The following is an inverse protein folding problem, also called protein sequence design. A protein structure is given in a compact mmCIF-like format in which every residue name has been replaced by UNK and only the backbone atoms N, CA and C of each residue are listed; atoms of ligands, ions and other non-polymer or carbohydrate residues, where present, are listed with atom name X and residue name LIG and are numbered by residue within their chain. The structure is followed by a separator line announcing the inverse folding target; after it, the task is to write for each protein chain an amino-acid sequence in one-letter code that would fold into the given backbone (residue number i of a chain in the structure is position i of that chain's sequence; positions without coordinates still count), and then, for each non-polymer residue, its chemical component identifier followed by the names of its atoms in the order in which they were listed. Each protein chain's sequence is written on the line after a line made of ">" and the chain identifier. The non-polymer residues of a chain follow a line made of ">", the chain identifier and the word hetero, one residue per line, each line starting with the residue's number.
data_IF_044136614583
#
_entry.id   IF_044136614583
#
_cell.length_a   1.000
_cell.length_b   1.000
_cell.length_c   1.000
_cell.angle_alpha   90.00
_cell.angle_beta   90.00
_cell.angle_gamma   90.00
#
_symmetry.space_group_name_H-M   'P 1'
#
loop_
_entity.id
_entity.type
_entity.pdbx_description
1 polymer ?
#
# COMPACT_ATOMS: atom_id res chain seq x y z
N UNK A 1 -43.22 5.13 2.44
CA UNK A 1 -43.31 5.76 0.65
C UNK A 1 -41.93 5.26 0.11
N UNK A 2 -42.75 4.38 -1.28
CA UNK A 2 -41.51 4.22 -1.62
C UNK A 2 -40.98 5.37 -2.38
N UNK A 3 -39.50 5.20 -2.58
CA UNK A 3 -38.76 6.15 -3.34
C UNK A 3 -38.81 5.75 -4.73
N UNK A 4 -39.06 6.31 -5.36
CA UNK A 4 -39.25 5.70 -7.04
C UNK A 4 -38.36 6.81 -7.60
N UNK A 5 -37.48 6.47 -7.64
CA UNK A 5 -36.37 6.82 -8.59
C UNK A 5 -36.06 6.76 -10.03
N UNK A 6 -36.86 7.19 -10.59
CA UNK A 6 -37.32 6.42 -11.68
C UNK A 6 -36.59 5.91 -12.87
N UNK A 7 -34.92 6.60 -13.00
CA UNK A 7 -34.18 7.00 -14.26
C UNK A 7 -32.98 5.36 -13.55
N UNK A 8 -33.33 5.14 -12.48
CA UNK A 8 -31.93 4.30 -11.77
C UNK A 8 -31.89 3.17 -11.80
N UNK A 9 -31.55 2.05 -12.49
CA UNK A 9 -31.06 0.58 -12.71
C UNK A 9 -30.49 0.33 -11.15
N UNK A 10 -31.14 -0.47 -10.58
CA UNK A 10 -30.96 -1.00 -9.22
C UNK A 10 -30.70 -2.74 -9.72
N UNK A 11 -29.00 -2.67 -8.74
CA UNK A 11 -28.74 -4.47 -8.90
C UNK A 11 -27.82 -4.88 -7.65
N UNK A 12 -27.84 -6.12 -7.63
CA UNK A 12 -27.01 -6.56 -6.31
C UNK A 12 -25.95 -7.46 -6.82
N UNK A 13 -24.95 -7.49 -6.42
CA UNK A 13 -23.66 -8.84 -6.77
C UNK A 13 -22.83 -8.27 -6.17
N UNK A 14 -22.23 -9.67 -5.50
CA UNK A 14 -21.24 -9.62 -4.44
C UNK A 14 -21.23 -9.00 -3.50
N UNK A 15 -22.36 -9.41 -2.49
CA UNK A 15 -23.19 -8.74 -1.31
C UNK A 15 -22.79 -6.91 -1.16
N UNK A 16 -22.68 -6.23 -2.69
CA UNK A 16 -22.95 -5.24 -2.94
C UNK A 16 -24.06 -4.60 -3.29
N UNK A 17 -25.03 -4.07 -2.97
CA UNK A 17 -26.11 -3.37 -3.68
C UNK A 17 -25.44 -2.07 -4.20
N UNK A 18 -26.14 -2.09 -5.52
CA UNK A 18 -25.46 -0.93 -6.77
C UNK A 18 -26.44 -0.39 -7.39
N UNK A 19 -26.55 1.06 -8.07
CA UNK A 19 -27.76 1.59 -8.89
C UNK A 19 -26.76 2.64 -10.08
N UNK A 20 -27.60 2.50 -10.96
CA UNK A 20 -26.68 3.21 -11.58
C UNK A 20 -27.31 4.37 -12.40
N UNK A 21 -26.94 5.28 -11.99
CA UNK A 21 -28.09 6.77 -13.20
C UNK A 21 -27.59 6.75 -14.37
N UNK A 22 -27.86 6.85 -15.39
CA UNK A 22 -27.52 6.82 -16.81
C UNK A 22 -27.47 8.67 -16.91
N UNK A 23 -26.25 9.38 -17.63
CA UNK A 23 -26.50 10.06 -17.73
C UNK A 23 -27.39 10.86 -19.17
N UNK A 24 -28.19 12.04 -18.87
CA UNK A 24 -28.89 12.25 -19.67
C UNK A 24 -28.23 12.92 -20.98
N UNK A 25 -26.90 13.47 -20.83
CA UNK A 25 -26.12 13.71 -22.07
C UNK A 25 -24.90 13.09 -22.80
N UNK A 26 -25.07 11.44 -22.42
CA UNK A 26 -23.70 10.86 -22.02
C UNK A 26 -24.00 9.40 -23.14
N UNK A 27 -22.51 9.02 -23.49
CA UNK A 27 -22.75 8.02 -24.46
C UNK A 27 -22.54 6.58 -23.70
N UNK A 28 -22.86 6.51 -22.58
CA UNK A 28 -22.80 5.49 -22.03
C UNK A 28 -21.51 4.48 -21.80
N UNK A 29 -20.33 5.24 -22.32
CA UNK A 29 -19.08 4.77 -21.87
C UNK A 29 -18.12 5.16 -21.07
N UNK A 30 -18.69 6.25 -19.97
CA UNK A 30 -17.77 6.92 -18.86
C UNK A 30 -19.22 6.86 -17.56
N UNK A 31 -17.99 6.91 -16.19
CA UNK A 31 -19.11 6.37 -15.50
C UNK A 31 -17.85 6.86 -14.19
N UNK A 32 -18.35 7.35 -13.04
CA UNK A 32 -18.08 7.61 -12.08
C UNK A 32 -18.71 7.48 -10.69
N UNK A 33 -17.86 6.60 -9.77
CA UNK A 33 -18.36 5.66 -9.01
C UNK A 33 -18.59 6.85 -7.34
N UNK A 34 -19.82 6.74 -6.45
CA UNK A 34 -19.84 6.86 -5.64
C UNK A 34 -20.07 5.91 -4.69
N UNK A 35 -19.25 5.43 -3.50
CA UNK A 35 -19.22 4.64 -2.48
C UNK A 35 -19.43 4.72 -1.33
N UNK A 36 -20.28 3.96 -0.45
CA UNK A 36 -20.87 4.29 0.99
C UNK A 36 -20.83 2.74 1.51
N UNK A 37 -19.58 2.19 1.95
CA UNK A 37 -19.77 1.00 2.47
C UNK A 37 -20.88 1.19 3.89
N UNK A 38 -21.28 0.15 4.49
CA UNK A 38 -22.18 -0.21 5.43
C UNK A 38 -21.77 0.22 6.86
N UNK A 39 -20.21 -0.38 6.54
CA UNK A 39 -19.72 -0.24 7.94
C UNK A 39 -18.43 0.33 7.55
N UNK A 40 -18.04 1.43 8.00
CA UNK A 40 -17.03 2.78 8.07
C UNK A 40 -15.47 1.40 8.39
N UNK A 41 -14.49 2.27 8.24
CA UNK A 41 -13.16 1.72 8.58
C UNK A 41 -12.94 2.08 10.09
N UNK A 42 -14.03 2.50 10.72
CA UNK A 42 -13.94 2.53 12.27
C UNK A 42 -14.50 1.13 12.92
N UNK A 43 -15.24 0.17 11.98
CA UNK A 43 -16.21 -1.07 12.27
C UNK A 43 -17.55 -0.12 12.65
N UNK A 44 -17.86 1.20 12.54
CA UNK A 44 -19.51 1.54 12.98
C UNK A 44 -19.93 1.51 11.73
N UNK A 45 -21.74 1.38 11.83
CA UNK A 45 -22.55 1.69 10.44
C UNK A 45 -22.46 3.22 10.38
N UNK A 46 -22.16 3.63 9.02
CA UNK A 46 -22.20 4.82 8.08
C UNK A 46 -23.34 4.94 7.80
N UNK A 47 -24.36 5.13 8.33
CA UNK A 47 -25.52 5.66 8.42
C UNK A 47 -25.79 7.10 7.83
N UNK A 48 -24.85 8.11 8.28
CA UNK A 48 -24.71 9.74 7.80
C UNK A 48 -24.53 9.70 6.57
N UNK A 49 -23.32 8.72 5.76
CA UNK A 49 -22.77 8.75 4.87
C UNK A 49 -23.90 8.19 3.98
N UNK A 50 -24.72 6.73 4.09
CA UNK A 50 -25.72 6.36 3.28
C UNK A 50 -26.98 7.32 3.30
N UNK A 51 -27.39 8.10 4.04
CA UNK A 51 -28.51 8.90 3.98
C UNK A 51 -28.04 10.83 3.34
N UNK A 52 -26.73 10.75 3.25
CA UNK A 52 -26.02 11.89 2.20
C UNK A 52 -26.29 11.09 0.63
N UNK A 53 -25.61 9.85 0.11
CA UNK A 53 -25.73 9.40 -0.70
C UNK A 53 -27.06 9.64 -1.25
N UNK A 54 -28.25 8.99 -0.65
CA UNK A 54 -29.37 8.89 -1.05
C UNK A 54 -29.95 10.33 -1.78
N UNK A 55 -29.50 11.27 -0.65
CA UNK A 55 -29.97 13.09 -1.01
C UNK A 55 -29.16 13.23 -1.86
N UNK A 56 -27.58 12.77 -2.46
CA UNK A 56 -27.01 13.49 -3.52
C UNK A 56 -27.73 13.02 -4.52
N UNK A 57 -28.07 11.17 -4.52
CA UNK A 57 -28.74 10.78 -5.81
C UNK A 57 -30.15 11.29 -6.25
N UNK A 58 -31.19 11.44 -5.27
CA UNK A 58 -32.21 12.40 -5.69
C UNK A 58 -32.08 13.62 -6.37
N UNK A 59 -30.84 14.65 -5.41
CA UNK A 59 -30.59 15.69 -6.17
C UNK A 59 -29.73 15.61 -7.46
N UNK A 60 -28.75 14.58 -7.76
CA UNK A 60 -28.29 14.11 -9.32
C UNK A 60 -29.58 13.75 -10.01
N UNK A 61 -30.60 13.01 -9.85
CA UNK A 61 -31.34 12.57 -11.14
C UNK A 61 -31.81 13.82 -11.13
N UNK A 62 -31.88 14.76 -10.67
CA UNK A 62 -33.25 15.93 -11.04
C UNK A 62 -31.85 16.71 -12.49
N UNK A 63 -30.67 16.95 -12.58
CA UNK A 63 -29.85 17.47 -12.93
C UNK A 63 -29.53 17.29 -14.56
N UNK A 64 -29.26 17.92 -15.66
CA UNK A 64 -29.56 17.30 -16.81
C UNK A 64 -27.59 18.07 -17.07
N UNK A 65 -27.32 18.30 -16.48
CA UNK A 65 -25.47 18.62 -16.62
C UNK A 65 -24.74 17.21 -17.24
N UNK A 66 -25.08 16.22 -16.33
CA UNK A 66 -24.17 14.91 -16.19
C UNK A 66 -23.90 14.58 -17.52
N UNK A 67 -22.70 14.08 -18.34
CA UNK A 67 -22.17 13.59 -19.35
C UNK A 67 -21.68 12.31 -18.74
N UNK A 68 -21.35 12.22 -17.75
CA UNK A 68 -20.75 11.27 -17.46
C UNK A 68 -22.03 10.05 -16.48
N UNK A 69 -21.83 8.61 -17.01
CA UNK A 69 -23.09 7.83 -15.76
C UNK A 69 -22.66 7.85 -14.31
N UNK A 70 -23.40 7.71 -13.35
CA UNK A 70 -23.12 8.14 -12.14
C UNK A 70 -23.54 7.01 -11.10
N UNK A 71 -22.63 5.87 -10.76
CA UNK A 71 -22.85 4.61 -10.36
C UNK A 71 -22.95 4.74 -8.58
N UNK A 72 -23.51 4.64 -7.75
CA UNK A 72 -23.80 4.61 -6.57
C UNK A 72 -23.58 3.00 -6.01
N UNK A 73 -22.83 2.96 -5.21
CA UNK A 73 -22.36 1.53 -4.52
C UNK A 73 -22.45 1.51 -2.95
N UNK A 74 -23.19 0.59 -2.43
CA UNK A 74 -23.21 0.41 -0.90
C UNK A 74 -22.77 -1.33 -0.59
N UNK A 75 -21.57 -1.55 -0.40
CA UNK A 75 -20.81 -2.19 -0.43
C UNK A 75 -21.17 -3.01 1.48
N UNK A 76 -20.94 -4.08 1.84
CA UNK A 76 -20.95 -4.47 3.20
C UNK A 76 -20.03 -3.88 3.97
N UNK A 77 -18.64 -3.68 3.67
CA UNK A 77 -17.33 -3.22 3.81
C UNK A 77 -16.70 -2.35 2.69
N UNK A 78 -15.83 -1.38 3.13
CA UNK A 78 -14.67 -1.16 2.02
C UNK A 78 -13.66 -2.20 1.32
N UNK A 79 -13.51 -3.44 2.02
CA UNK A 79 -12.93 -4.39 2.17
C UNK A 79 -12.99 -5.43 1.10
N UNK A 80 -12.84 -6.74 0.61
CA UNK A 80 -13.17 -7.83 0.24
C UNK A 80 -14.77 -7.91 -0.75
N UNK A 81 -15.88 -6.95 0.38
CA UNK A 81 -16.72 -6.49 -0.81
C UNK A 81 -16.95 -5.40 -1.86
N UNK A 82 -16.03 -4.55 -1.68
CA UNK A 82 -16.26 -3.43 -2.45
C UNK A 82 -14.90 -4.35 -3.90
N UNK A 83 -14.13 -4.94 -3.62
CA UNK A 83 -13.07 -5.27 -4.24
C UNK A 83 -13.37 -6.23 -5.04
N UNK A 84 -14.07 -7.59 -5.05
CA UNK A 84 -15.17 -8.39 -5.36
C UNK A 84 -15.91 -7.74 -6.70
N UNK A 85 -16.85 -6.68 -5.83
CA UNK A 85 -18.00 -6.10 -7.10
C UNK A 85 -16.91 -5.32 -7.93
N UNK A 86 -15.96 -4.46 -7.81
CA UNK A 86 -15.12 -3.75 -8.75
C UNK A 86 -14.72 -4.68 -9.97
N UNK A 87 -14.28 -6.14 -9.19
CA UNK A 87 -13.94 -7.33 -10.06
C UNK A 87 -14.95 -7.47 -11.26
N UNK A 88 -15.97 -7.90 -10.54
CA UNK A 88 -17.35 -7.92 -11.13
C UNK A 88 -17.58 -7.42 -12.31
N UNK A 89 -17.89 -6.50 -11.78
CA UNK A 89 -17.91 -5.01 -12.52
C UNK A 89 -17.16 -5.24 -14.04
N UNK A 90 -16.27 -5.40 -14.06
CA UNK A 90 -15.28 -5.22 -15.14
C UNK A 90 -15.50 -7.24 -15.97
N UNK A 91 -15.79 -7.74 -15.36
CA UNK A 91 -15.81 -9.28 -15.85
C UNK A 91 -17.06 -10.20 -15.96
N UNK A 92 -17.81 -9.78 -15.07
CA UNK A 92 -19.20 -10.46 -15.34
C UNK A 92 -20.50 -9.74 -15.25
N UNK A 93 -20.49 -8.74 -14.77
CA UNK A 93 -21.61 -7.85 -14.50
C UNK A 93 -22.08 -7.54 -15.93
N UNK A 94 -22.94 -7.65 -16.53
CA UNK A 94 -24.26 -7.54 -18.17
C UNK A 94 -24.64 -6.03 -17.72
N UNK A 95 -24.93 -5.16 -17.04
CA UNK A 95 -25.34 -4.30 -16.53
C UNK A 95 -24.24 -3.20 -16.07
N UNK A 96 -23.92 -2.65 -17.10
CA UNK A 96 -22.62 -1.74 -16.31
C UNK A 96 -23.02 -0.37 -16.91
N UNK A 97 -22.05 0.70 -16.55
CA UNK A 97 -22.07 2.30 -16.74
C UNK A 97 -20.82 2.77 -17.93
N UNK A 98 -19.98 1.70 -18.45
CA UNK A 98 -19.07 2.02 -18.94
C UNK A 98 -17.66 2.15 -18.34
N UNK A 99 -16.82 2.88 -18.71
CA UNK A 99 -15.61 2.61 -17.98
C UNK A 99 -15.52 3.42 -16.51
N UNK A 100 -15.24 3.31 -15.20
CA UNK A 100 -15.11 3.88 -14.24
C UNK A 100 -13.74 4.69 -14.08
N UNK A 101 -13.80 6.13 -14.28
CA UNK A 101 -13.05 7.06 -14.33
C UNK A 101 -12.42 7.35 -12.69
N UNK A 102 -13.15 7.80 -12.29
CA UNK A 102 -12.80 8.14 -10.62
C UNK A 102 -14.44 7.76 -9.32
N UNK A 103 -13.81 7.44 -8.17
CA UNK A 103 -14.29 7.06 -7.28
C UNK A 103 -14.08 7.51 -5.94
N UNK A 104 -15.10 7.86 -5.51
CA UNK A 104 -15.34 8.50 -4.49
C UNK A 104 -15.93 7.84 -2.93
N UNK A 105 -15.31 7.78 -2.00
CA UNK A 105 -15.50 6.61 -0.99
C UNK A 105 -16.18 7.46 0.08
N UNK A 106 -17.32 7.54 0.74
CA UNK A 106 -17.76 8.21 1.74
C UNK A 106 -17.59 7.98 3.21
N UNK A 107 -17.28 7.96 4.23
CA UNK A 107 -17.26 7.18 5.70
C UNK A 107 -17.78 8.99 6.34
N UNK A 108 -19.38 8.80 6.60
CA UNK A 108 -19.69 9.41 7.91
C UNK A 108 -20.60 8.85 8.89
N UNK A 109 -20.26 8.06 9.74
CA UNK A 109 -20.49 6.75 10.61
C UNK A 109 -21.28 7.58 11.77
N UNK A 110 -21.24 9.38 11.84
CA UNK A 110 -22.18 9.25 13.28
C UNK A 110 -23.63 10.11 12.92
N UNK A 111 -24.57 10.09 13.78
CA UNK A 111 -25.48 10.95 13.94
C UNK A 111 -25.71 11.91 14.12
N UNK A 112 -25.18 12.79 13.24
CA UNK A 112 -25.25 14.26 13.49
C UNK A 112 -25.32 15.40 11.92
N UNK A 113 -25.38 16.57 12.26
CA UNK A 113 -25.31 17.10 10.95
C UNK A 113 -24.49 18.25 11.01
N UNK A 114 -23.54 17.80 12.11
CA UNK A 114 -22.36 18.72 12.13
C UNK A 114 -20.78 17.85 11.99
N UNK A 115 -19.47 18.22 11.42
CA UNK A 115 -18.83 17.61 11.60
C UNK A 115 -17.58 18.73 11.72
N UNK A 116 -16.30 18.49 12.29
CA UNK A 116 -15.12 19.26 12.81
C UNK A 116 -14.34 19.23 11.25
N UNK A 117 -14.05 18.47 10.41
CA UNK A 117 -13.35 17.96 9.70
C UNK A 117 -13.32 17.11 8.99
N UNK A 118 -12.46 16.72 7.80
CA UNK A 118 -12.49 14.95 7.11
C UNK A 118 -11.15 14.75 6.53
N UNK A 119 -10.80 13.78 7.27
CA UNK A 119 -9.72 13.16 6.68
C UNK A 119 -9.90 12.52 5.21
N UNK A 120 -8.34 12.70 4.12
CA UNK A 120 -8.66 12.01 3.08
C UNK A 120 -7.41 11.06 3.36
N UNK A 121 -7.97 9.62 2.81
CA UNK A 121 -7.13 8.66 2.33
C UNK A 121 -7.39 8.45 0.72
N UNK A 122 -6.16 7.91 0.37
CA UNK A 122 -5.75 8.05 -1.19
C UNK A 122 -5.09 6.79 -1.77
N UNK A 123 -4.82 5.73 -0.35
CA UNK A 123 -3.55 4.76 -0.85
C UNK A 123 -4.19 3.50 -1.08
N UNK A 124 -3.56 3.28 -2.52
CA UNK A 124 -3.96 1.96 -3.20
C UNK A 124 -3.07 0.84 -2.99
N UNK A 125 -3.26 -0.35 -3.07
CA UNK A 125 -2.60 -1.50 -3.38
C UNK A 125 -1.40 -1.61 -4.24
N UNK A 126 -0.35 -2.29 -3.70
CA UNK A 126 1.14 -2.40 -4.64
C UNK A 126 1.38 -1.06 -5.36
N UNK A 127 1.63 -0.43 -4.04
CA UNK A 127 1.80 0.92 -4.72
C UNK A 127 1.86 1.79 -5.52
N UNK A 128 0.12 1.65 -6.31
CA UNK A 128 -0.40 2.74 -6.71
C UNK A 128 -1.17 3.74 -6.31
N UNK A 129 -1.16 4.97 -6.21
CA UNK A 129 -2.01 6.28 -6.18
C UNK A 129 -2.83 6.78 -7.49
N UNK A 130 -3.59 7.72 -7.07
CA UNK A 130 -4.95 7.96 -7.45
C UNK A 130 -3.86 8.96 -8.62
N UNK A 131 -4.52 9.85 -9.57
CA UNK A 131 -4.21 10.84 -10.40
C UNK A 131 -4.27 11.99 -9.46
N UNK A 132 -3.03 12.66 -9.11
CA UNK A 132 -2.89 13.88 -8.14
C UNK A 132 -3.84 15.13 -8.42
N UNK A 133 -4.08 14.83 -9.91
CA UNK A 133 -5.68 16.06 -10.09
C UNK A 133 -6.51 15.96 -9.27
N UNK A 134 -7.42 14.63 -8.90
CA UNK A 134 -8.21 14.33 -8.49
C UNK A 134 -8.19 14.82 -6.95
N UNK A 135 -7.26 14.32 -6.31
CA UNK A 135 -6.93 14.63 -5.10
C UNK A 135 -6.93 16.16 -4.68
N UNK A 136 -6.36 17.09 -5.53
CA UNK A 136 -6.22 18.33 -6.10
C UNK A 136 -7.55 19.00 -6.01
N UNK A 137 -8.46 18.86 -6.64
CA UNK A 137 -9.77 18.97 -7.27
C UNK A 137 -10.50 19.33 -5.63
N UNK A 138 -10.54 17.69 -5.27
CA UNK A 138 -11.33 17.82 -3.59
C UNK A 138 -10.77 18.96 -2.57
N UNK A 139 -9.14 18.95 -2.90
CA UNK A 139 -9.07 19.89 -2.09
C UNK A 139 -9.37 21.96 -1.95
N UNK A 140 -9.22 21.73 -3.27
CA UNK A 140 -9.69 22.88 -3.62
C UNK A 140 -11.10 23.15 -3.26
N UNK A 141 -11.94 22.44 -3.81
CA UNK A 141 -13.34 21.94 -3.15
C UNK A 141 -13.40 22.15 -1.55
N UNK A 142 -12.71 21.78 -1.04
CA UNK A 142 -12.83 21.87 0.60
C UNK A 142 -11.94 23.36 1.09
N UNK A 143 -11.20 24.08 0.38
CA UNK A 143 -10.52 25.15 0.52
C UNK A 143 -11.76 26.29 0.28
N UNK A 144 -12.70 25.89 -0.73
CA UNK A 144 -13.77 27.34 -0.95
C UNK A 144 -14.96 26.93 0.06
N UNK A 145 -15.27 25.65 0.45
CA UNK A 145 -15.72 25.85 1.39
C UNK A 145 -15.37 25.90 3.33
N UNK A 146 -14.09 26.14 3.36
CA UNK A 146 -13.75 26.60 4.47
C UNK A 146 -13.47 25.31 5.33
N UNK A 147 -13.75 24.17 4.59
CA UNK A 147 -13.87 22.81 5.92
C UNK A 147 -11.97 22.60 6.00
N UNK A 148 -11.71 22.14 7.28
CA UNK A 148 -10.13 21.58 7.34
C UNK A 148 -10.19 20.11 6.84
N UNK A 149 -8.93 19.90 6.02
CA UNK A 149 -8.77 18.72 5.61
C UNK A 149 -6.85 18.30 6.26
N UNK A 150 -7.64 16.71 6.87
CA UNK A 150 -6.32 16.10 7.06
C UNK A 150 -5.75 15.38 6.12
N UNK A 151 -4.56 14.67 6.13
CA UNK A 151 -4.29 13.68 5.30
C UNK A 151 -3.52 12.33 5.84
N UNK A 152 -4.56 11.22 5.66
CA UNK A 152 -4.45 9.59 6.18
C UNK A 152 -3.97 10.03 8.00
N UNK A 153 -5.09 10.27 8.36
CA UNK A 153 -5.08 9.93 9.99
C UNK A 153 -4.07 10.94 10.73
N UNK A 154 -3.72 12.46 9.54
CA UNK A 154 -2.42 13.31 10.77
C UNK A 154 -4.03 14.47 10.78
N UNK A 155 -2.94 14.99 11.89
CA UNK A 155 -4.24 16.44 12.53
C UNK A 155 -3.89 17.51 10.98
N UNK A 156 -5.53 18.18 10.95
CA UNK A 156 -5.91 19.02 10.21
C UNK A 156 -4.70 19.88 9.97
N UNK A 157 -4.50 20.35 11.31
CA UNK A 157 -3.29 21.60 10.82
C UNK A 157 -1.39 21.37 10.39
N UNK A 158 -1.39 21.18 9.54
CA UNK A 158 -0.21 21.14 9.04
C UNK A 158 0.75 22.16 9.29
N UNK A 159 1.42 22.95 10.10
CA UNK A 159 1.65 24.40 10.10
C UNK A 159 3.04 24.25 9.98
N UNK A 160 3.64 23.12 10.66
CA UNK A 160 5.08 23.15 10.18
C UNK A 160 5.81 22.63 9.58
N UNK A 161 7.10 22.41 9.14
CA UNK A 161 8.60 21.30 8.37
C UNK A 161 8.34 20.12 9.17
N UNK A 162 8.45 19.98 10.36
CA UNK A 162 8.34 18.58 11.31
C UNK A 162 6.63 18.37 11.05
N UNK A 163 5.69 18.68 11.07
CA UNK A 163 4.24 18.14 10.83
C UNK A 163 4.16 17.70 9.39
N UNK A 164 5.04 17.93 8.77
CA UNK A 164 5.01 17.84 6.89
C UNK A 164 5.79 16.16 6.99
N UNK A 165 6.79 15.96 7.38
CA UNK A 165 7.82 14.99 7.75
C UNK A 165 6.89 14.24 8.22
N UNK A 166 6.38 14.25 9.31
CA UNK A 166 5.31 13.40 9.80
C UNK A 166 4.17 12.94 9.08
N UNK A 167 3.49 13.40 8.42
CA UNK A 167 2.54 13.22 6.99
C UNK A 167 3.40 12.43 5.76
N UNK A 168 4.24 12.69 5.25
CA UNK A 168 5.45 12.09 4.83
C UNK A 168 5.63 10.61 4.82
N UNK A 169 6.36 10.41 6.34
CA UNK A 169 6.49 9.20 6.99
C UNK A 169 5.45 8.32 6.87
N UNK A 170 4.01 8.81 7.33
CA UNK A 170 3.11 8.17 7.98
C UNK A 170 2.51 7.86 6.30
N UNK A 171 2.18 8.76 4.99
CA UNK A 171 2.31 8.67 4.05
C UNK A 171 3.02 7.31 3.80
N UNK A 172 4.33 7.44 4.07
CA UNK A 172 4.87 5.97 3.60
C UNK A 172 4.56 4.87 4.53
N UNK A 173 4.20 4.82 5.41
CA UNK A 173 4.11 3.86 6.45
C UNK A 173 2.55 2.84 5.89
N UNK A 174 1.15 3.89 5.60
CA UNK A 174 0.42 3.77 5.10
C UNK A 174 0.35 2.54 3.68
N UNK A 175 1.21 3.30 2.90
CA UNK A 175 1.35 2.63 1.76
C UNK A 175 2.16 1.05 1.59
N UNK A 176 2.53 1.14 2.74
CA UNK A 176 3.58 0.02 2.67
C UNK A 176 2.80 -1.50 3.55
N UNK A 177 1.90 -0.19 4.35
CA UNK A 177 0.90 -1.25 5.40
C UNK A 177 -0.60 -1.52 4.22
N UNK A 178 -0.63 -1.23 2.94
CA UNK A 178 -1.95 -1.28 2.69
C UNK A 178 -2.48 -2.83 1.80
N UNK A 179 -3.70 -2.75 2.91
CA UNK A 179 -3.82 -4.69 2.87
C UNK A 179 -3.40 -5.57 3.78
N UNK A 180 -2.43 -5.17 4.72
CA UNK A 180 -1.78 -5.86 5.71
C UNK A 180 -2.73 -5.46 7.06
N UNK A 181 -3.47 -4.86 7.15
CA UNK A 181 -3.68 -4.22 8.34
C UNK A 181 -5.19 -4.37 8.06
N UNK A 182 -6.19 -4.35 9.42
CA UNK A 182 -7.34 -4.37 9.19
C UNK A 182 -8.35 -2.70 9.10
N UNK A 183 -7.23 -1.46 9.03
CA UNK A 183 -7.98 -0.29 8.94
C UNK A 183 -7.80 -0.27 7.11
N UNK A 184 -8.99 -0.01 6.91
CA UNK A 184 -9.46 -0.58 5.36
C UNK A 184 -10.22 0.80 4.98
N UNK A 185 -9.77 1.64 4.21
CA UNK A 185 -10.86 2.72 3.60
C UNK A 185 -11.59 2.81 2.24
N UNK A 186 -11.79 2.08 1.49
CA UNK A 186 -12.22 1.28 0.44
C UNK A 186 -11.24 2.12 -0.69
N UNK A 187 -10.51 2.80 -0.94
CA UNK A 187 -9.53 3.21 -1.80
C UNK A 187 -8.69 2.32 -3.04
N UNK A 188 -8.37 1.39 -1.67
CA UNK A 188 -7.34 0.44 -2.37
C UNK A 188 -8.08 -0.80 -3.26
N UNK A 189 -9.68 -0.87 -3.40
CA UNK A 189 -10.07 -2.00 -3.51
C UNK A 189 -10.08 -1.20 -5.30
N UNK A 190 -9.91 -0.17 -5.80
CA UNK A 190 -10.48 0.16 -7.12
C UNK A 190 -8.70 0.04 -7.60
N UNK A 191 -8.07 -0.89 -6.86
CA UNK A 191 -6.40 -0.63 -7.51
C UNK A 191 -6.36 -1.85 -8.51
N UNK A 192 -5.40 -1.81 -9.60
CA UNK A 192 -5.00 -2.53 -10.70
C UNK A 192 -6.13 -2.36 -11.71
N UNK A 193 -7.73 -1.41 -12.05
CA UNK A 193 -8.10 -1.60 -12.74
C UNK A 193 -7.90 0.25 -13.24
N UNK A 194 -6.87 0.33 -13.24
CA UNK A 194 -6.74 1.80 -13.35
C UNK A 194 -7.94 3.65 -12.66
N UNK A 195 -8.48 2.91 -12.23
CA UNK A 195 -9.53 3.78 -11.39
C UNK A 195 -8.99 4.62 -10.61
N UNK A 196 -9.10 6.34 -10.31
CA UNK A 196 -9.00 6.89 -9.83
C UNK A 196 -9.47 7.32 -8.00
N UNK A 197 -9.09 6.85 -6.93
CA UNK A 197 -9.81 6.91 -6.35
C UNK A 197 -9.26 6.97 -4.51
N UNK A 198 -10.27 7.94 -3.87
CA UNK A 198 -9.85 7.97 -2.58
C UNK A 198 -10.96 8.31 -1.67
N UNK A 199 -10.97 8.23 -0.42
CA UNK A 199 -11.62 8.27 0.80
C UNK A 199 -11.89 9.45 1.31
N UNK A 200 -13.11 10.05 1.57
CA UNK A 200 -12.92 11.13 2.62
C UNK A 200 -14.20 10.20 3.67
N UNK A 201 -13.30 10.66 4.78
CA UNK A 201 -13.70 10.10 6.48
C UNK A 201 -13.92 11.39 6.77
N UNK A 202 -15.75 11.59 7.47
CA UNK A 202 -15.75 12.78 8.32
C UNK A 202 -15.23 12.60 9.87
N UNK A 203 -15.05 13.60 10.39
CA UNK A 203 -14.35 13.79 11.91
C UNK A 203 -14.58 14.58 12.80
N UNK A 204 -15.00 14.26 13.83
CA UNK A 204 -15.36 15.87 15.37
C UNK A 204 -16.99 15.34 15.08
N UNK A 205 -18.06 16.25 15.86
CA UNK A 205 -19.00 16.45 15.78
C UNK A 205 -19.84 17.68 16.40
N UNK A 206 -19.13 18.72 15.77
CA UNK A 206 -19.54 20.36 15.70
C UNK A 206 -18.49 20.85 14.92
N UNK A 207 -19.20 21.89 14.42
CA UNK A 207 -19.04 23.09 13.27
C UNK A 207 -19.23 23.67 11.76
N UNK A 208 -18.86 22.52 11.16
CA UNK A 208 -19.94 22.12 10.14
C UNK A 208 -20.75 21.54 9.47
N UNK A 209 -21.41 22.00 8.79
CA UNK A 209 -22.88 21.84 8.51
C UNK A 209 -22.50 20.04 6.82
N UNK A 210 -23.67 18.93 7.07
CA UNK A 210 -23.09 17.91 6.53
C UNK A 210 -23.84 18.23 4.97
N UNK A 211 -24.42 19.19 4.99
CA UNK A 211 -24.63 20.10 3.60
C UNK A 211 -23.00 20.61 2.64
N UNK A 212 -22.55 21.17 3.73
CA UNK A 212 -21.58 21.71 3.16
C UNK A 212 -20.26 20.31 2.63
N UNK A 213 -20.25 18.94 2.95
CA UNK A 213 -20.14 18.11 3.21
C UNK A 213 -20.22 17.26 1.42
N UNK A 214 -22.03 17.89 1.81
CA UNK A 214 -22.66 17.13 0.90
C UNK A 214 -21.74 18.22 -0.69
N UNK A 215 -21.45 19.40 -0.61
CA UNK A 215 -21.12 20.36 -1.63
C UNK A 215 -19.85 19.65 -2.51
N UNK A 216 -19.08 19.01 -1.54
CA UNK A 216 -17.68 18.69 -1.93
C UNK A 216 -17.78 18.09 -2.92
N UNK A 217 -18.34 17.18 -2.34
CA UNK A 217 -18.88 15.73 -2.96
C UNK A 217 -19.39 16.26 -4.48
N UNK A 218 -20.93 16.88 -3.91
CA UNK A 218 -20.93 17.24 -5.91
C UNK A 218 -19.89 18.09 -6.20
N UNK A 219 -19.23 18.87 -5.93
CA UNK A 219 -17.97 19.88 -6.80
C UNK A 219 -17.12 19.28 -7.20
N UNK A 220 -17.04 18.05 -6.50
CA UNK A 220 -15.65 17.16 -6.91
C UNK A 220 -16.34 16.43 -8.54
N UNK A 221 -17.73 15.76 -8.56
CA UNK A 221 -18.54 14.69 -9.47
C UNK A 221 -18.56 15.82 -10.54
N UNK A 222 -18.79 16.70 -10.45
CA UNK A 222 -18.84 17.95 -11.45
C UNK A 222 -18.01 18.47 -12.23
N UNK A 223 -16.64 18.63 -11.61
CA UNK A 223 -15.38 18.60 -11.95
C UNK A 223 -14.88 17.68 -12.58
N UNK A 224 -15.09 16.27 -12.54
CA UNK A 224 -14.58 15.17 -13.54
C UNK A 224 -15.48 15.07 -14.54
N UNK A 225 -16.57 15.40 -14.18
CA UNK A 225 -17.92 15.50 -15.07
C UNK A 225 -17.64 16.40 -16.43
N UNK A 226 -17.14 17.47 -16.32
CA UNK A 226 -16.32 18.13 -17.10
C UNK A 226 -14.93 17.84 -17.79
N UNK A 227 -14.31 16.42 -17.59
CA UNK A 227 -13.18 16.55 -18.12
C UNK A 227 -13.45 15.72 -19.45
N UNK A 228 -12.70 16.36 -20.49
CA UNK A 228 -12.72 15.92 -21.35
C UNK A 228 -12.24 14.77 -22.22
N UNK A 229 -11.21 14.19 -21.16
CA UNK A 229 -10.00 13.11 -21.35
C UNK A 229 -9.78 12.95 -20.11
N UNK A 230 -9.70 11.15 -19.95
CA UNK A 230 -9.13 10.63 -18.73
C UNK A 230 -7.87 11.18 -18.05
N UNK A 231 -8.22 11.03 -16.38
CA UNK A 231 -6.64 11.36 -16.26
C UNK A 231 -5.35 10.93 -16.20
N UNK A 232 -4.78 11.94 -17.33
CA UNK A 232 -3.41 11.23 -18.14
C UNK A 232 -2.33 12.21 -17.79
N UNK A 233 -2.94 13.80 -17.66
CA UNK A 233 -1.93 14.78 -17.72
C UNK A 233 -0.58 15.02 -16.58
N UNK A 234 -1.38 14.09 -15.41
CA UNK A 234 -1.02 14.85 -13.55
C UNK A 234 -0.05 13.59 -12.85
N UNK A 235 0.75 14.32 -12.04
CA UNK A 235 1.63 12.88 -11.15
C UNK A 235 0.79 11.90 -10.35
N UNK A 236 1.25 10.57 -11.18
CA UNK A 236 0.65 9.34 -10.52
C UNK A 236 2.05 8.71 -9.19
N UNK A 237 3.05 9.28 -9.16
CA UNK A 237 4.18 9.45 -8.45
C UNK A 237 4.79 10.55 -7.30
N UNK A 238 3.62 10.30 -6.62
CA UNK A 238 3.80 11.16 -5.50
C UNK A 238 3.84 11.41 -4.22
N UNK A 239 3.93 11.86 -3.49
CA UNK A 239 3.89 11.99 -1.56
C UNK A 239 3.23 13.01 -1.38
N UNK A 240 2.38 12.85 -0.47
CA UNK A 240 1.53 14.08 -0.04
C UNK A 240 2.95 14.68 1.44
N UNK A 241 3.06 16.01 1.77
CA UNK A 241 3.33 16.60 2.82
C UNK A 241 2.19 16.96 3.59
N UNK A 242 1.33 17.59 3.25
CA UNK A 242 0.28 18.45 3.10
C UNK A 242 -0.78 18.34 2.47
N UNK A 243 -2.26 18.96 2.69
CA UNK A 243 -3.17 18.83 1.79
C UNK A 243 -2.79 19.71 0.00
N UNK A 244 -1.88 20.75 0.27
CA UNK A 244 -1.72 21.47 -0.69
C UNK A 244 -0.27 21.31 -0.82
N UNK A 245 0.31 20.80 -0.32
CA UNK A 245 2.21 20.29 -0.93
C UNK A 245 2.11 18.86 -0.95
N UNK A 246 2.84 18.44 -1.52
CA UNK A 246 3.40 16.95 -2.37
C UNK A 246 4.85 17.31 -2.90
N UNK A 247 5.37 15.92 -2.72
CA UNK A 247 6.98 15.83 -3.13
C UNK A 247 6.32 15.09 -4.10
N UNK A 248 7.42 14.89 -5.48
CA UNK A 248 7.00 14.26 -7.02
C UNK A 248 8.53 12.92 -6.74
N UNK A 249 8.19 11.80 -7.70
CA UNK A 249 9.60 11.25 -7.46
C UNK A 249 10.69 11.71 -7.46
N UNK A 250 10.84 12.81 -8.34
CA UNK A 250 12.85 12.98 -8.56
C UNK A 250 13.39 13.81 -7.16
N UNK A 251 12.37 14.11 -6.56
CA UNK A 251 12.58 14.23 -4.73
C UNK A 251 12.85 12.90 -4.51
N UNK A 252 11.92 12.46 -3.96
CA UNK A 252 12.22 11.39 -3.20
C UNK A 252 12.89 10.24 -3.45
N UNK A 253 12.83 9.99 -4.67
CA UNK A 253 13.75 8.75 -5.25
C UNK A 253 15.31 8.70 -5.24
N UNK A 254 16.00 9.46 -5.02
CA UNK A 254 16.88 9.35 -4.55
C UNK A 254 17.61 8.88 -3.13
N UNK A 255 16.69 8.90 -2.81
CA UNK A 255 16.59 8.36 -1.07
C UNK A 255 16.87 6.52 -1.21
N UNK A 256 16.20 6.33 -2.13
CA UNK A 256 15.67 4.49 -2.43
C UNK A 256 17.28 4.31 -3.11
N UNK A 257 17.56 5.13 -4.44
CA UNK A 257 18.32 4.71 -4.90
C UNK A 257 20.05 4.70 -3.73
N UNK A 258 20.03 5.45 -3.11
CA UNK A 258 21.37 5.59 -2.15
C UNK A 258 21.33 4.53 -1.48
N UNK A 259 20.13 4.15 -0.87
CA UNK A 259 19.98 2.42 -0.49
C UNK A 259 20.41 1.61 -0.85
N UNK A 260 19.24 1.44 -2.59
CA UNK A 260 20.54 0.14 -3.22
C UNK A 260 21.89 0.06 -3.54
N UNK A 261 22.80 1.36 -3.78
CA UNK A 261 23.70 1.87 -3.86
C UNK A 261 24.34 1.18 -2.61
N UNK A 262 24.18 1.02 -1.75
CA UNK A 262 24.61 0.90 -0.35
C UNK A 262 24.71 -0.66 -0.68
N UNK A 263 23.49 -1.45 -0.94
CA UNK A 263 23.68 -3.27 -0.99
C UNK A 263 24.84 -3.05 -1.89
N UNK A 264 24.83 -2.96 -3.18
CA UNK A 264 25.58 -2.73 -4.29
C UNK A 264 26.88 -2.29 -4.13
N UNK A 265 27.37 -1.33 -3.32
CA UNK A 265 28.57 -1.51 -2.83
C UNK A 265 29.09 -2.69 -1.75
N UNK A 266 28.51 -3.01 -0.86
CA UNK A 266 28.75 -3.91 0.33
C UNK A 266 28.85 -5.15 -0.69
N UNK A 267 28.04 -5.82 -1.50
CA UNK A 267 28.43 -6.69 -2.65
C UNK A 267 29.97 -6.98 -3.13
N UNK A 268 30.30 -5.44 -4.08
CA UNK A 268 31.71 -4.99 -4.55
C UNK A 268 32.16 -5.70 -3.08
N UNK A 269 32.66 -4.97 -2.11
CA UNK A 269 33.85 -5.26 -0.91
C UNK A 269 33.51 -6.44 -0.35
N UNK A 270 32.47 -7.49 -0.53
CA UNK A 270 32.66 -9.04 -0.35
C UNK A 270 33.43 -9.53 -1.59
N UNK A 271 33.08 -9.40 -2.74
CA UNK A 271 33.74 -9.47 -3.63
C UNK A 271 35.52 -9.62 -3.74
N UNK A 272 35.74 -8.34 -3.25
CA UNK A 272 37.46 -7.49 -3.60
C UNK A 272 37.77 -8.39 -2.04
N UNK A 273 37.28 -8.23 -0.84
CA UNK A 273 38.32 -9.33 -0.20
C UNK A 273 38.21 -10.87 0.10
N UNK A 274 37.81 -11.29 -1.07
CA UNK A 274 38.16 -12.79 -1.11
C UNK A 274 37.74 -13.60 -2.42
N UNK A 275 37.28 -12.66 -3.32
CA UNK A 275 37.80 -12.84 -4.84
C UNK A 275 36.02 -13.76 -5.25
N UNK A 276 35.58 -14.08 -6.21
CA UNK A 276 34.42 -14.66 -6.64
C UNK A 276 34.49 -16.32 -7.13
N UNK A 277 33.82 -16.69 -6.14
CA UNK A 277 33.55 -18.60 -6.45
C UNK A 277 32.37 -18.96 -7.25
N UNK A 278 32.02 -19.17 -8.55
CA UNK A 278 30.99 -19.99 -8.91
C UNK A 278 30.39 -21.63 -8.79
N UNK A 279 31.52 -22.11 -8.14
CA UNK A 279 30.68 -23.54 -7.57
C UNK A 279 29.91 -23.79 -6.97
N UNK A 280 29.68 -22.54 -5.67
CA UNK A 280 28.30 -22.64 -5.07
C UNK A 280 27.28 -21.65 -5.79
N UNK A 281 27.03 -21.42 -6.81
CA UNK A 281 26.48 -20.83 -6.91
C UNK A 281 25.02 -21.58 -7.48
N UNK A 282 24.91 -23.07 -7.95
CA UNK A 282 24.15 -23.46 -7.32
C UNK A 282 23.46 -23.84 -5.77
N UNK A 283 23.78 -23.43 -4.64
CA UNK A 283 23.37 -23.36 -3.91
C UNK A 283 22.06 -21.88 -3.25
N UNK A 284 22.34 -20.67 -4.20
CA UNK A 284 21.26 -19.66 -4.84
C UNK A 284 20.17 -20.52 -5.19
N UNK A 285 20.45 -21.40 -6.41
CA UNK A 285 18.99 -21.38 -6.70
C UNK A 285 18.31 -22.24 -6.30
N UNK A 286 19.00 -23.49 -5.41
CA UNK A 286 17.94 -24.45 -4.23
C UNK A 286 17.71 -23.72 -3.42
N UNK A 287 18.29 -22.42 -2.27
CA UNK A 287 17.78 -21.62 -1.66
C UNK A 287 16.05 -20.68 -2.43
N UNK A 288 16.23 -20.39 -3.59
CA UNK A 288 15.20 -19.55 -4.51
C UNK A 288 14.34 -20.44 -4.53
N UNK A 289 14.46 -21.92 -5.24
CA UNK A 289 13.32 -22.83 -5.39
C UNK A 289 12.92 -23.33 -4.22
N UNK A 290 13.50 -23.35 -2.59
CA UNK A 290 12.85 -23.47 -1.64
C UNK A 290 12.09 -22.68 -1.05
N UNK A 291 12.20 -21.01 -1.38
CA UNK A 291 11.34 -19.78 -1.19
C UNK A 291 10.36 -19.95 -1.92
N UNK A 292 10.74 -20.05 -3.18
CA UNK A 292 9.11 -20.29 -4.18
C UNK A 292 8.33 -21.31 -3.44
N UNK A 293 8.45 -22.55 -3.15
CA UNK A 293 7.67 -23.69 -2.59
C UNK A 293 7.44 -23.15 -1.35
N UNK A 294 8.09 -22.22 -0.47
CA UNK A 294 7.76 -21.56 0.62
C UNK A 294 6.35 -20.76 0.50
N UNK A 295 6.50 -20.28 -0.65
CA UNK A 295 5.61 -19.21 -0.85
C UNK A 295 3.99 -19.27 -1.59
N UNK A 296 3.95 -20.81 -1.49
CA UNK A 296 2.40 -21.32 -1.50
C UNK A 296 2.15 -22.32 -0.95
N UNK A 297 2.56 -23.08 -0.02
CA UNK A 297 2.11 -23.27 1.18
C UNK A 297 1.77 -22.88 2.04
N UNK A 298 0.93 -23.40 2.62
CA UNK A 298 0.02 -22.54 3.94
C UNK A 298 0.78 -22.49 4.92
N UNK A 299 1.65 -21.69 5.41
CA UNK A 299 2.59 -20.99 6.35
C UNK A 299 1.80 -20.01 7.49
N UNK A 300 2.13 -20.79 8.67
CA UNK A 300 1.64 -19.99 10.05
C UNK A 300 2.93 -19.13 11.00
N UNK A 301 2.53 -18.42 11.42
CA UNK A 301 3.60 -17.33 12.33
C UNK A 301 4.82 -18.44 12.79
N UNK A 302 4.41 -19.35 13.39
CA UNK A 302 5.21 -20.03 14.26
C UNK A 302 6.14 -20.63 13.54
N UNK A 303 5.56 -21.41 12.13
CA UNK A 303 6.40 -22.16 11.19
C UNK A 303 7.61 -20.98 10.61
N UNK A 304 7.06 -19.95 10.25
CA UNK A 304 7.71 -18.98 9.53
C UNK A 304 9.09 -18.62 10.73
N UNK A 305 8.97 -18.35 11.92
CA UNK A 305 9.82 -17.99 13.16
C UNK A 305 10.37 -19.30 13.17
N UNK A 306 9.89 -20.95 13.75
CA UNK A 306 10.77 -21.94 13.47
C UNK A 306 11.56 -22.04 12.26
N UNK A 307 11.72 -21.82 11.15
CA UNK A 307 12.56 -21.85 9.94
C UNK A 307 13.50 -20.64 9.99
N UNK A 308 13.32 -20.10 10.35
CA UNK A 308 14.32 -18.81 10.67
C UNK A 308 14.97 -18.83 11.74
N UNK A 309 14.38 -19.69 12.89
CA UNK A 309 15.65 -20.30 13.98
C UNK A 309 16.88 -21.20 13.18
N UNK A 310 16.05 -22.32 13.40
CA UNK A 310 17.02 -23.25 12.51
C UNK A 310 17.82 -22.68 11.24
N UNK A 311 17.58 -22.04 10.59
CA UNK A 311 18.91 -21.24 9.60
C UNK A 311 19.54 -20.22 10.40
N UNK A 312 19.68 -19.92 11.57
CA UNK A 312 20.18 -19.35 12.57
C UNK A 312 21.17 -20.03 13.46
N UNK A 313 20.93 -21.44 13.84
CA UNK A 313 21.74 -22.52 14.10
C UNK A 313 23.46 -22.61 13.93
N UNK A 314 23.88 -22.59 14.96
CA UNK A 314 25.49 -22.63 14.16
C UNK A 314 25.46 -23.76 13.45
N UNK A 315 26.35 -24.39 12.02
CA UNK A 315 26.82 -25.33 11.73
C UNK A 315 28.15 -25.79 11.43
N UNK A 316 28.67 -26.82 11.14
CA UNK A 316 29.65 -26.86 10.41
C UNK A 316 30.31 -26.32 9.73
N UNK A 317 31.36 -25.68 9.63
CA UNK A 317 32.24 -25.32 8.66
C UNK A 317 31.70 -26.09 7.09
N UNK A 318 31.47 -25.10 5.89
CA UNK A 318 30.79 -26.54 4.88
C UNK A 318 31.44 -25.39 4.09
N UNK A 319 31.45 -23.40 4.17
CA UNK A 319 31.63 -22.90 3.07
C UNK A 319 33.56 -22.34 3.40
N UNK A 320 34.45 -22.46 1.84
CA UNK A 320 35.56 -21.93 2.42
C UNK A 320 35.12 -19.88 2.30
N UNK A 321 36.26 -19.12 2.80
CA UNK A 321 36.25 -18.19 3.03
C UNK A 321 35.23 -17.36 1.50
N UNK A 322 35.99 -17.99 0.58
CA UNK A 322 35.69 -17.52 -1.14
C UNK A 322 34.50 -17.82 -1.26
N UNK A 323 33.89 -18.87 -1.10
CA UNK A 323 32.35 -19.05 -1.53
C UNK A 323 31.48 -18.51 -0.46
N UNK A 324 32.06 -17.97 0.99
CA UNK A 324 30.74 -17.69 1.68
C UNK A 324 30.90 -15.96 1.19
N UNK A 325 32.04 -15.74 1.22
CA UNK A 325 31.81 -14.13 0.61
C UNK A 325 31.00 -13.64 -0.89
N UNK A 326 31.37 -14.93 -2.07
CA UNK A 326 30.54 -14.57 -3.30
C UNK A 326 28.97 -14.89 -2.75
N UNK A 327 28.86 -15.96 -2.13
CA UNK A 327 27.09 -15.96 -1.53
C UNK A 327 26.54 -14.80 -0.98
N UNK A 328 27.23 -13.91 -0.44
CA UNK A 328 26.83 -13.22 0.93
C UNK A 328 26.89 -11.85 -0.28
N UNK A 329 27.77 -11.70 -1.27
CA UNK A 329 27.91 -10.80 -2.80
C UNK A 329 26.97 -10.79 -3.12
N UNK A 330 26.30 -11.71 -3.92
CA UNK A 330 24.94 -12.18 -4.70
C UNK A 330 24.05 -11.99 -4.16
N UNK A 331 23.47 -12.40 -2.74
CA UNK A 331 22.64 -12.00 -2.51
C UNK A 331 22.31 -10.86 -1.38
N UNK A 332 23.63 -9.84 -1.20
CA UNK A 332 23.30 -8.55 -1.46
C UNK A 332 22.80 -7.59 -2.97
N UNK A 333 23.58 -8.19 -3.73
CA UNK A 333 23.34 -7.59 -5.12
C UNK A 333 21.35 -8.04 -5.31
N UNK A 334 20.87 -9.37 -5.01
CA UNK A 334 19.71 -9.34 -5.04
C UNK A 334 18.87 -8.42 -4.26
N UNK A 335 19.53 -7.82 -3.51
CA UNK A 335 18.33 -6.75 -2.41
C UNK A 335 18.55 -5.68 -2.93
N UNK A 336 20.08 -5.42 -3.36
CA UNK A 336 20.22 -4.23 -4.06
C UNK A 336 18.65 -4.30 -5.94
N UNK A 337 18.83 -5.13 -6.54
CA UNK A 337 18.21 -5.26 -7.47
C UNK A 337 16.93 -5.24 -7.56
N UNK A 338 16.35 -6.05 -6.32
CA UNK A 338 15.01 -5.88 -5.64
C UNK A 338 14.18 -4.29 -5.59
N UNK A 339 15.38 -3.79 -4.83
CA UNK A 339 15.09 -2.28 -4.32
C UNK A 339 14.95 -1.88 -5.83
N UNK A 340 16.03 -1.74 -6.54
CA UNK A 340 15.74 -0.95 -7.99
C UNK A 340 14.45 -1.45 -8.99
N UNK A 341 14.00 -2.29 -8.55
CA UNK A 341 12.99 -3.04 -9.71
C UNK A 341 11.31 -2.14 -8.94
N UNK A 342 11.60 -2.48 -7.29
CA UNK A 342 10.13 -1.40 -6.61
C UNK A 342 10.46 0.22 -6.47
N UNK A 343 11.50 0.59 -6.77
CA UNK A 343 11.88 2.27 -7.15
C UNK A 343 10.65 3.03 -7.59
N UNK A 344 10.13 2.46 -8.56
CA UNK A 344 9.30 2.79 -9.18
C UNK A 344 7.66 2.17 -9.29
N UNK A 345 7.90 1.10 -9.12
CA UNK A 345 6.16 0.11 -8.85
C UNK A 345 6.27 0.56 -7.50
N UNK A 346 6.76 0.47 -6.67
CA UNK A 346 6.32 0.46 -5.31
C UNK A 346 7.37 1.04 -4.22
N UNK A 347 7.35 2.05 -4.32
CA UNK A 347 8.46 3.41 -3.62
C UNK A 347 8.65 3.12 -2.37
N UNK A 348 6.71 3.07 -2.08
CA UNK A 348 6.92 3.18 0.16
C UNK A 348 7.45 1.63 0.27
N UNK A 349 7.57 0.00 -0.04
CA UNK A 349 7.99 -0.39 0.10
C UNK A 349 9.49 -1.14 -0.26
N UNK A 350 10.10 -0.49 -1.30
CA UNK A 350 10.92 -0.32 -1.67
C UNK A 350 12.30 0.50 -0.63
N UNK A 351 11.47 1.46 0.18
CA UNK A 351 12.45 2.17 1.08
C UNK A 351 12.41 1.41 2.00
N UNK A 352 11.12 1.41 2.55
CA UNK A 352 10.49 0.28 3.95
C UNK A 352 12.17 -1.04 4.34
N UNK A 353 12.29 -1.68 3.14
CA UNK A 353 12.67 -3.35 2.76
C UNK A 353 14.45 -2.01 2.88
N UNK A 354 14.46 -1.71 2.15
CA UNK A 354 16.13 -1.27 1.88
C UNK A 354 16.50 -0.34 3.67
N UNK A 355 15.72 -0.24 4.50
CA UNK A 355 16.19 0.45 5.90
C UNK A 355 15.74 -0.56 6.79
N UNK A 356 14.99 -1.49 6.53
CA UNK A 356 14.74 -2.43 8.00
C UNK A 356 16.06 -3.87 7.34
N UNK A 357 16.41 -3.82 5.90
CA UNK A 357 17.56 -4.76 5.79
C UNK A 357 19.02 -4.34 6.10
N UNK A 358 18.78 -3.56 6.01
CA UNK A 358 20.31 -2.13 5.92
C UNK A 358 21.47 -2.93 6.70
N UNK A 359 20.98 -3.46 8.04
CA UNK A 359 21.98 -4.32 8.95
C UNK A 359 22.70 -5.29 7.87
N UNK A 360 22.02 -5.90 7.36
CA UNK A 360 22.53 -6.78 6.32
C UNK A 360 24.13 -6.54 5.65
N UNK A 361 23.67 -5.31 5.38
CA UNK A 361 25.37 -4.64 4.47
C UNK A 361 26.67 -4.11 4.80
N UNK A 362 26.36 -4.42 6.36
CA UNK A 362 27.56 -4.84 7.36
C UNK A 362 28.34 -6.22 7.61
N UNK A 363 27.56 -7.17 7.24
CA UNK A 363 27.45 -8.65 7.64
C UNK A 363 29.08 -8.64 7.01
N UNK A 364 29.61 -8.17 5.89
CA UNK A 364 30.78 -8.84 5.00
C UNK A 364 31.99 -8.38 5.74
N UNK A 365 31.87 -7.04 6.32
CA UNK A 365 33.18 -6.44 6.94
C UNK A 365 33.09 -7.02 8.02
N UNK A 366 32.06 -7.78 9.70
CA UNK A 366 32.08 -7.48 10.22
C UNK A 366 32.22 -9.15 10.70
N UNK A 367 31.81 -9.85 9.56
CA UNK A 367 32.36 -11.45 9.41
C UNK A 367 33.70 -12.24 9.46
N UNK A 368 34.74 -11.31 9.28
CA UNK A 368 36.10 -11.42 9.81
C UNK A 368 36.35 -11.79 11.07
N UNK A 369 35.50 -11.24 12.33
CA UNK A 369 35.64 -10.96 13.50
C UNK A 369 35.22 -12.08 14.31
N UNK A 370 33.64 -12.83 13.35
CA UNK A 370 32.31 -13.55 13.92
C UNK A 370 31.86 -12.82 15.57
N UNK A 371 31.94 -11.17 15.20
CA UNK A 371 31.09 -10.84 16.43
C UNK A 371 29.44 -11.12 16.62
N UNK A 372 29.38 -10.82 18.08
CA UNK A 372 28.09 -11.13 18.70
C UNK A 372 26.98 -10.06 17.73
N UNK A 373 27.83 -8.61 17.39
CA UNK A 373 27.56 -7.48 16.63
C UNK A 373 26.65 -8.37 15.16
N UNK A 374 27.63 -9.29 14.89
CA UNK A 374 26.68 -9.79 12.94
C UNK A 374 25.81 -10.43 13.44
N UNK A 375 26.01 -11.17 14.59
CA UNK A 375 24.32 -12.15 14.97
C UNK A 375 23.32 -11.44 15.36
N UNK A 376 23.36 -10.42 15.76
CA UNK A 376 22.48 -9.41 16.34
C UNK A 376 22.12 -8.54 14.79
N UNK A 377 22.95 -8.00 13.75
CA UNK A 377 22.26 -7.69 12.18
C UNK A 377 22.03 -8.42 11.58
N UNK A 378 21.97 -9.73 11.94
CA UNK A 378 21.45 -10.71 11.14
C UNK A 378 20.06 -11.31 11.88
N UNK A 379 19.91 -11.13 13.07
CA UNK A 379 18.52 -11.27 13.94
C UNK A 379 17.15 -10.07 13.63
N UNK A 380 18.46 -8.56 13.37
CA UNK A 380 17.08 -7.40 13.41
C UNK A 380 16.93 -7.51 12.03
N UNK A 381 17.74 -7.79 10.84
CA UNK A 381 17.11 -7.94 9.44
C UNK A 381 16.87 -9.33 8.65
N UNK A 382 15.78 -10.18 9.68
CA UNK A 382 15.25 -11.20 9.35
C UNK A 382 13.90 -10.75 9.28
N UNK A 383 13.36 -10.84 8.14
CA UNK A 383 11.63 -10.26 7.72
C UNK A 383 11.30 -10.66 8.25
N UNK A 384 10.34 -11.69 8.81
CA UNK A 384 9.86 -12.16 9.47
C UNK A 384 9.40 -11.98 11.37
N UNK A 385 10.87 -11.35 11.56
CA UNK A 385 11.04 -11.12 12.65
C UNK A 385 10.20 -9.42 13.12
N UNK A 386 10.91 -8.88 11.80
CA UNK A 386 10.89 -7.31 11.52
C UNK A 386 9.44 -7.16 11.18
N UNK A 387 8.81 -8.10 10.42
CA UNK A 387 7.20 -7.92 10.64
C UNK A 387 6.40 -8.48 11.88
N UNK A 388 7.20 -9.47 12.25
CA UNK A 388 6.51 -9.24 13.68
C UNK A 388 6.41 -8.44 15.07
N UNK A 389 7.72 -7.80 15.12
CA UNK A 389 8.13 -6.51 16.40
C UNK A 389 7.13 -5.23 15.10
N UNK A 390 7.03 -4.98 14.04
CA UNK A 390 6.12 -3.81 13.97
C UNK A 390 4.69 -4.14 13.65
N UNK A 391 4.27 -5.33 13.41
CA UNK A 391 3.14 -5.22 13.85
C UNK A 391 2.92 -5.01 15.63
N UNK A 392 3.70 -5.22 16.85
CA UNK A 392 3.33 -5.24 18.10
C UNK A 392 3.69 -3.79 17.97
N UNK A 393 4.60 -3.02 17.63
CA UNK A 393 4.77 -1.96 18.02
C UNK A 393 3.86 -0.45 17.00
N UNK A 394 3.54 -0.72 16.05
CA UNK A 394 2.51 0.00 15.27
C UNK A 394 0.94 0.07 15.70
N UNK A 395 0.64 -1.56 16.32
CA UNK A 395 -0.71 -2.01 17.58
C UNK A 395 -1.43 -2.46 16.06
N UNK A 396 -0.89 -3.37 15.18
CA UNK A 396 -1.55 -3.89 14.08
C UNK A 396 -1.09 -5.50 14.41
N UNK A 397 -1.46 -6.14 15.30
CA UNK A 397 -1.38 -7.96 15.84
C UNK A 397 -1.23 -8.74 14.38
N UNK A 398 -2.46 -8.12 13.97
CA UNK A 398 -2.86 -8.97 12.54
C UNK A 398 -2.32 -8.86 11.20
N UNK A 399 -0.56 -7.92 11.59
CA UNK A 399 -0.01 -7.88 10.17
C UNK A 399 0.88 -8.98 9.79
N UNK A 400 0.88 -10.20 10.77
CA UNK A 400 1.60 -11.21 9.91
C UNK A 400 0.71 -12.16 9.40
N UNK A 401 -0.47 -12.47 10.25
CA UNK A 401 -1.28 -13.28 9.48
C UNK A 401 -1.95 -12.92 8.33
N UNK A 402 -1.88 -11.37 7.97
CA UNK A 402 -2.61 -10.76 6.71
C UNK A 402 -2.09 -10.83 5.84
N UNK A 403 -0.40 -10.50 6.06
CA UNK A 403 0.73 -10.43 5.16
C UNK A 403 0.51 -12.09 4.30
N UNK A 404 0.38 -13.12 4.76
CA UNK A 404 -0.01 -14.54 4.04
C UNK A 404 -1.57 -14.28 3.16
N UNK A 405 -1.98 -13.67 3.82
CA UNK A 405 -3.75 -13.88 3.20
C UNK A 405 -3.70 -12.78 2.58
N UNK A 406 -3.01 -11.79 2.51
CA UNK A 406 -3.63 -10.66 2.01
C UNK A 406 -4.00 -10.90 0.13
N UNK A 407 -2.98 -12.14 -0.26
CA UNK A 407 -2.41 -12.24 -2.05
C UNK A 407 -4.43 -13.10 -2.11
N UNK A 408 -4.68 -13.73 -1.33
CA UNK A 408 -5.71 -14.44 -1.97
C UNK A 408 -6.96 -13.26 -1.46
N UNK A 409 -6.88 -12.67 -0.46
CA UNK A 409 -7.97 -11.60 -0.31
C UNK A 409 -8.26 -10.38 -1.25
N UNK A 410 -7.22 -10.17 -1.56
CA UNK A 410 -7.68 -8.42 -2.49
C UNK A 410 -5.88 -8.31 -3.39
N UNK A 411 -5.37 -8.97 -3.55
CA UNK A 411 -4.16 -9.98 -4.31
C UNK A 411 -3.01 -8.74 -3.88
N UNK A 412 -2.12 -8.64 -2.80
CA UNK A 412 -1.73 -7.85 -2.68
C UNK A 412 -0.06 -8.57 -2.58
N UNK A 413 0.61 -7.83 -3.09
CA UNK A 413 1.75 -8.46 -3.75
C UNK A 413 3.10 -8.66 -2.35
N UNK A 414 2.76 -7.93 -1.25
CA UNK A 414 3.90 -7.66 -0.19
C UNK A 414 4.30 -9.55 0.21
N UNK A 415 3.66 -10.13 0.06
CA UNK A 415 4.22 -11.63 0.34
C UNK A 415 4.91 -12.27 -0.30
N UNK A 416 4.78 -12.18 -1.77
CA UNK A 416 5.54 -12.45 -2.47
C UNK A 416 6.90 -11.75 -2.37
N UNK A 417 7.06 -10.45 -2.31
CA UNK A 417 8.14 -9.55 -2.59
C UNK A 417 8.94 -9.88 -1.45
N UNK A 418 8.36 -10.58 -0.07
CA UNK A 418 9.43 -10.66 0.88
C UNK A 418 9.62 -11.74 0.84
N UNK A 419 9.20 -12.62 0.78
CA UNK A 419 9.23 -14.24 0.79
C UNK A 419 10.22 -14.80 -0.53
N UNK A 420 10.21 -14.47 -1.80
CA UNK A 420 10.67 -14.25 -3.18
C UNK A 420 12.05 -13.20 -3.48
N UNK A 421 11.87 -11.77 -2.81
CA UNK A 421 13.00 -11.35 -2.46
C UNK A 421 13.91 -10.74 -1.65
N UNK A 422 13.57 -10.38 0.08
CA UNK A 422 14.09 -10.45 0.66
C UNK A 422 14.70 -11.62 2.01
N UNK A 423 13.48 -12.63 1.88
CA UNK A 423 14.17 -13.13 2.66
C UNK A 423 14.94 -14.74 1.98
N UNK A 424 15.22 -14.88 0.71
CA UNK A 424 16.50 -15.41 0.32
C UNK A 424 17.48 -15.11 0.40
N UNK A 425 17.19 -13.59 0.09
CA UNK A 425 18.93 -13.37 0.58
C UNK A 425 19.38 -13.16 2.05
N UNK A 426 18.27 -13.24 2.96
CA UNK A 426 18.63 -13.05 4.51
C UNK A 426 19.49 -14.73 4.65
N UNK A 427 18.25 -15.90 4.04
CA UNK A 427 18.67 -17.09 4.76
C UNK A 427 20.29 -17.44 3.96
N UNK A 428 20.70 -16.99 2.42
CA UNK A 428 21.98 -16.86 2.34
C UNK A 428 23.34 -16.34 2.93
N UNK A 429 22.89 -15.37 3.02
CA UNK A 429 23.66 -14.04 4.25
C UNK A 429 23.86 -15.56 5.72
N UNK A 430 22.95 -15.69 6.12
CA UNK A 430 22.45 -16.00 6.78
C UNK A 430 23.55 -17.58 6.89
N UNK A 431 23.13 -18.44 5.94
CA UNK A 431 23.74 -19.55 6.26
C UNK A 431 25.21 -19.68 5.93
N UNK A 432 25.47 -18.45 4.84
CA UNK A 432 27.05 -17.79 4.58
C UNK A 432 27.75 -17.68 5.98
N UNK A 433 27.45 -17.07 6.66
CA UNK A 433 27.88 -16.84 8.09
C UNK A 433 28.31 -17.92 8.89
N UNK A 434 26.99 -18.53 9.61
CA UNK A 434 26.77 -19.81 10.04
C UNK A 434 27.61 -20.71 9.57
N UNK A 435 27.61 -21.40 8.08
CA UNK A 435 29.01 -22.33 7.80
C UNK A 435 30.43 -21.73 7.48
N UNK A 436 30.76 -20.85 7.70
CA UNK A 436 32.10 -20.00 7.72
C UNK A 436 32.69 -20.36 8.61
N UNK A 437 33.91 -20.57 8.95
CA UNK A 437 34.95 -20.45 10.31
C UNK A 437 36.04 -19.47 9.68
N UNK A 438 36.35 -18.28 10.54
CA UNK A 438 37.62 -17.56 9.93
C UNK A 438 38.77 -18.90 11.04
N UNK A 439 39.71 -18.65 9.80
CA UNK A 439 41.18 -19.58 10.31
C UNK A 439 42.13 -18.46 11.18
N UNK A 440 41.68 -18.61 12.10
CA UNK A 440 42.66 -17.84 13.00
C UNK A 440 44.43 -17.71 12.45
N UNK A 441 44.83 -16.36 11.93
CA UNK A 441 46.10 -16.54 11.50
C UNK A 441 46.59 -16.36 13.08
N UNK A 442 47.68 -17.73 12.89
CA UNK A 442 48.65 -17.61 14.36
C UNK A 442 49.71 -16.38 13.92
N UNK A 443 49.38 -15.51 14.79
CA UNK A 443 50.02 -13.90 14.93
C UNK A 443 51.49 -14.95 15.33
N UNK A 444 52.40 -15.00 13.96
CA UNK A 444 53.89 -14.76 14.24
C UNK A 444 54.34 -13.66 14.67
#
# INVERSE_FOLDING_TARGET
>A
SGLQISSMKIGFATNTLYAIMHAPRGENTEAMALVVPWTNSDNEYNEGAMSLAVALARYFTKMSIWSKNIIFVFPETGHRPLRSWVEAYHTVLDDTAGSIEAAIIMEYGKNGDYFEYYDMFYEGLNGQLPNLDLLNTANVMTYHEQIPCAMQGMSDRVINYSTRLQTLFRGILKLTLVGLTDEVHGCEAFSGWQIQAFTIKVRGTEGKDVTQFGRIVDSTFRSVNNLLEKFHQSFFFYLMLSPKHFVSIGTYLPSAILLAVSYALSSVSAVVVAGFDFRKLYFVVVVEIACAILAFVPVNQVMLVAISAVVLLPRQAIFSKQAAFSLISIALLAVALLITALLIVHFALAFSIGILALPLTFVPTLMKNKSRLTAFCLAVSNPFFVIFVAGKVLGHPELFDRLVTAWSDIQCWTWFIVVLGWFPAWVIITLSYCGYKPVKEKSE
#
